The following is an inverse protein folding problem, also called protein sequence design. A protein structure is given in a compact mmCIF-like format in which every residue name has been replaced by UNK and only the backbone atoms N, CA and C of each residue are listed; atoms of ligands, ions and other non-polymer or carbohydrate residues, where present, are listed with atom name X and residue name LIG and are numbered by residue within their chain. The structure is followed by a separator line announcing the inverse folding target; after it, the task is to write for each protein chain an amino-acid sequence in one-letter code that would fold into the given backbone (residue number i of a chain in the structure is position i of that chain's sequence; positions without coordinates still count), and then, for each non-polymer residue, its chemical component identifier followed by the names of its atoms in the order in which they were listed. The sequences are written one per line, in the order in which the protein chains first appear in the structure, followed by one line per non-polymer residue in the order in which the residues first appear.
data_IF_992952847800
#
_entry.id   IF_992952847800
#
_cell.length_a   1.000
_cell.length_b   1.000
_cell.length_c   1.000
_cell.angle_alpha   90.00
_cell.angle_beta   90.00
_cell.angle_gamma   90.00
#
_symmetry.space_group_name_H-M   'P 1'
#
loop_
_entity.id
_entity.type
_entity.pdbx_description
1 polymer ?
#
# COMPACT_ATOMS: atom_id res chain seq x y z
N UNK A 1 -0.60 20.66 6.86
CA UNK A 1 -0.56 20.43 5.20
C UNK A 1 0.32 21.04 4.21
N UNK A 2 1.78 21.92 4.72
CA UNK A 2 2.44 22.81 4.41
C UNK A 2 3.71 21.50 3.67
N UNK A 3 4.34 21.06 4.95
CA UNK A 3 5.31 20.30 4.99
C UNK A 3 5.23 18.79 4.02
N UNK A 4 4.00 18.05 4.09
CA UNK A 4 3.95 17.61 3.10
C UNK A 4 4.22 17.27 1.59
N UNK A 5 4.12 18.28 1.37
CA UNK A 5 4.01 18.86 -0.41
C UNK A 5 5.66 18.78 -0.64
N UNK A 6 6.61 19.28 -0.09
CA UNK A 6 7.77 19.51 -0.14
C UNK A 6 8.76 17.56 -0.24
N UNK A 7 7.86 16.73 0.33
CA UNK A 7 8.88 15.58 0.69
C UNK A 7 9.01 14.66 -1.01
N UNK A 8 8.03 14.78 -1.57
CA UNK A 8 8.41 14.34 -2.97
C UNK A 8 9.80 14.50 -4.00
N UNK A 9 9.81 16.13 -3.42
CA UNK A 9 10.88 16.75 -4.80
C UNK A 9 12.49 16.36 -4.11
N UNK A 10 12.83 16.45 -2.55
CA UNK A 10 13.44 16.70 -2.12
C UNK A 10 14.86 15.34 -2.07
N UNK A 11 14.22 14.39 -2.26
CA UNK A 11 15.35 13.34 -2.26
C UNK A 11 16.24 13.18 -3.38
N UNK A 12 15.98 14.41 -4.08
CA UNK A 12 17.12 13.91 -5.41
C UNK A 12 18.13 14.76 -5.64
N UNK A 13 17.69 16.02 -4.50
CA UNK A 13 19.26 16.67 -4.09
C UNK A 13 20.37 16.95 -3.60
N UNK A 14 20.15 16.26 -2.55
CA UNK A 14 20.62 15.81 -1.43
C UNK A 14 21.94 14.75 -1.65
N UNK A 15 21.58 14.23 -2.76
CA UNK A 15 23.51 13.43 -3.07
C UNK A 15 24.32 14.47 -3.95
N UNK A 16 24.21 15.82 -3.75
CA UNK A 16 25.02 16.55 -4.77
C UNK A 16 26.04 17.26 -3.93
N UNK A 17 25.80 17.63 -2.84
CA UNK A 17 26.21 18.55 -1.90
C UNK A 17 27.52 18.80 -1.01
N UNK A 18 28.56 17.60 -1.61
CA UNK A 18 29.77 17.57 -0.40
C UNK A 18 31.03 17.58 -2.07
N UNK A 19 31.39 18.33 -2.56
CA UNK A 19 32.59 18.46 -2.88
C UNK A 19 33.29 20.11 -3.42
N UNK A 20 33.82 20.61 -2.86
CA UNK A 20 35.25 21.89 -2.70
C UNK A 20 34.92 22.80 -4.24
N UNK A 21 34.45 24.06 -2.94
CA UNK A 21 34.50 25.30 -3.16
C UNK A 21 35.82 25.54 -3.56
N UNK A 22 36.47 26.23 -4.68
CA UNK A 22 37.04 26.76 -5.56
C UNK A 22 37.05 27.83 -6.31
N UNK A 23 37.07 29.17 -6.68
CA UNK A 23 36.63 29.84 -6.88
C UNK A 23 37.21 30.10 -8.42
N UNK A 24 36.47 29.64 -9.84
CA UNK A 24 36.59 29.90 -11.20
C UNK A 24 35.45 30.33 -11.62
N UNK A 25 35.59 31.28 -12.62
CA UNK A 25 34.69 32.07 -13.31
C UNK A 25 33.28 31.10 -13.63
N UNK A 26 32.12 31.08 -13.90
CA UNK A 26 30.86 30.64 -14.46
C UNK A 26 30.98 30.13 -15.80
N UNK A 27 31.86 30.62 -16.82
CA UNK A 27 32.17 30.18 -18.01
C UNK A 27 33.20 28.80 -18.26
N UNK A 28 34.19 29.24 -17.25
CA UNK A 28 35.19 28.22 -17.24
C UNK A 28 34.95 26.71 -16.14
N UNK A 29 34.07 26.61 -15.62
CA UNK A 29 33.63 25.43 -15.12
C UNK A 29 32.71 24.42 -16.46
N UNK A 30 32.76 25.17 -17.17
CA UNK A 30 31.65 23.66 -18.65
C UNK A 30 33.06 23.25 -19.10
N UNK A 31 34.30 23.33 -19.29
CA UNK A 31 35.28 22.80 -20.10
C UNK A 31 35.57 21.77 -19.00
N UNK A 32 35.68 21.38 -18.12
CA UNK A 32 36.34 20.40 -17.33
C UNK A 32 35.43 18.88 -17.83
N UNK A 33 34.07 18.76 -17.66
CA UNK A 33 33.53 17.75 -17.58
C UNK A 33 33.31 16.85 -19.30
N UNK A 34 33.92 17.96 -20.28
CA UNK A 34 34.36 17.05 -21.28
C UNK A 34 35.27 17.12 -21.91
N UNK A 35 35.87 15.67 -21.94
CA UNK A 35 37.33 14.91 -22.03
C UNK A 35 37.06 14.95 -24.35
N UNK A 36 35.91 15.13 -24.51
CA UNK A 36 36.05 14.80 -26.04
C UNK A 36 35.04 16.15 -26.70
N UNK A 37 34.74 16.32 -28.29
CA UNK A 37 34.08 16.84 -28.96
C UNK A 37 32.51 16.06 -28.67
N UNK A 38 33.11 14.19 -28.52
CA UNK A 38 32.02 13.34 -29.36
C UNK A 38 31.25 13.45 -27.59
N UNK A 39 31.70 13.61 -26.49
CA UNK A 39 30.56 13.78 -25.07
C UNK A 39 30.07 14.78 -24.95
N UNK A 40 30.53 16.01 -25.65
CA UNK A 40 29.41 17.14 -25.60
C UNK A 40 28.51 17.05 -26.78
N UNK A 41 28.79 16.07 -27.74
CA UNK A 41 27.23 15.58 -28.35
C UNK A 41 26.25 14.80 -28.18
N UNK A 42 26.55 13.83 -27.10
CA UNK A 42 25.81 13.00 -25.90
C UNK A 42 25.10 14.31 -25.33
N UNK A 43 25.68 14.88 -24.46
CA UNK A 43 24.89 15.91 -23.70
C UNK A 43 24.17 17.04 -24.69
N UNK A 44 24.48 17.26 -25.68
CA UNK A 44 23.28 17.90 -26.63
C UNK A 44 21.97 17.51 -26.77
N UNK A 45 22.30 16.03 -26.83
CA UNK A 45 21.34 15.00 -27.38
C UNK A 45 20.42 14.92 -26.06
N UNK A 46 20.96 14.97 -24.72
CA UNK A 46 20.39 14.49 -23.16
C UNK A 46 19.46 15.61 -23.12
N UNK A 47 19.69 17.35 -23.35
CA UNK A 47 18.87 18.71 -23.15
C UNK A 47 17.83 18.30 -23.00
N UNK A 48 17.38 17.81 -24.71
CA UNK A 48 16.15 17.93 -24.96
C UNK A 48 14.92 17.31 -24.01
N UNK A 49 15.53 15.55 -24.11
CA UNK A 49 14.74 14.93 -22.87
C UNK A 49 14.92 15.51 -20.93
N UNK A 50 15.73 16.00 -20.96
CA UNK A 50 15.56 16.56 -19.53
C UNK A 50 14.59 17.80 -19.23
N UNK A 51 14.78 18.45 -20.25
CA UNK A 51 13.20 20.03 -20.56
C UNK A 51 11.95 19.51 -20.34
N UNK A 52 11.94 18.31 -21.31
CA UNK A 52 10.48 17.60 -21.68
C UNK A 52 9.92 16.98 -20.03
N UNK A 53 11.40 16.03 -19.51
CA UNK A 53 10.69 15.70 -18.03
C UNK A 53 10.47 16.71 -17.48
N UNK A 54 11.02 17.87 -16.91
CA UNK A 54 10.89 18.57 -16.23
C UNK A 54 9.71 19.50 -16.09
N UNK A 55 9.20 19.59 -17.35
CA UNK A 55 8.01 20.09 -18.21
C UNK A 55 6.73 19.08 -17.91
N UNK A 56 6.90 17.63 -17.86
CA UNK A 56 5.88 16.95 -18.10
C UNK A 56 5.92 16.39 -16.12
N UNK A 57 6.63 16.67 -15.21
CA UNK A 57 6.64 17.02 -13.91
C UNK A 57 6.00 18.30 -13.27
N UNK A 58 6.25 19.22 -13.89
CA UNK A 58 5.61 20.75 -13.81
C UNK A 58 3.90 20.39 -13.66
N UNK A 59 3.67 19.92 -15.16
CA UNK A 59 2.66 19.29 -15.52
C UNK A 59 1.34 18.28 -14.44
N UNK A 60 2.24 17.32 -13.77
CA UNK A 60 1.96 16.33 -13.19
C UNK A 60 1.45 17.14 -11.87
N UNK A 61 2.50 17.80 -11.53
CA UNK A 61 2.00 18.72 -10.15
C UNK A 61 0.77 19.77 -10.50
N UNK A 62 0.88 20.51 -11.54
CA UNK A 62 -0.90 21.42 -11.54
C UNK A 62 -1.54 20.79 -11.77
N UNK A 63 -1.88 19.01 -11.71
CA UNK A 63 -2.63 18.50 -12.59
C UNK A 63 -3.09 17.85 -11.07
N UNK A 64 -2.04 17.43 -10.64
CA UNK A 64 -2.18 16.54 -8.80
C UNK A 64 -2.55 18.04 -7.64
N UNK A 65 -3.09 19.13 -8.03
CA UNK A 65 -2.96 20.04 -7.36
C UNK A 65 -4.31 20.58 -7.63
N UNK A 66 -4.85 20.49 -9.14
CA UNK A 66 -6.40 20.72 -9.83
C UNK A 66 -7.14 19.49 -9.51
N UNK A 67 -6.50 18.07 -9.05
CA UNK A 67 -7.07 17.05 -8.26
C UNK A 67 -7.73 17.12 -6.72
N UNK A 68 -6.76 17.77 -6.54
CA UNK A 68 -6.46 17.85 -5.04
C UNK A 68 -7.55 19.12 -4.61
N UNK A 69 -8.27 20.26 -5.22
CA UNK A 69 -8.70 21.41 -5.12
C UNK A 69 -10.28 20.71 -5.65
N UNK A 70 -10.45 20.11 -6.36
CA UNK A 70 -11.56 18.87 -7.17
C UNK A 70 -12.17 18.01 -6.28
N UNK A 71 -11.13 17.79 -5.22
CA UNK A 71 -11.54 16.96 -4.31
C UNK A 71 -11.48 15.41 -5.08
N UNK A 72 -10.88 15.19 -6.44
CA UNK A 72 -10.54 13.79 -7.10
C UNK A 72 -9.55 13.37 -5.70
N UNK A 73 -9.46 12.58 -5.26
CA UNK A 73 -8.96 11.54 -4.55
C UNK A 73 -9.29 10.36 -4.60
N UNK A 74 -8.14 9.07 -5.00
CA UNK A 74 -8.62 8.00 -5.30
C UNK A 74 -9.35 7.55 -3.47
N UNK A 75 -10.40 6.93 -3.94
CA UNK A 75 -11.38 6.79 -2.23
C UNK A 75 -11.41 5.44 -2.58
N UNK A 76 -11.96 5.23 -1.06
CA UNK A 76 -12.72 3.57 -0.86
C UNK A 76 -13.37 2.62 -1.78
N UNK A 77 -14.27 3.93 -2.99
CA UNK A 77 -14.99 3.33 -3.82
C UNK A 77 -14.04 2.68 -4.87
N UNK A 78 -13.06 3.57 -5.33
CA UNK A 78 -12.58 2.76 -6.60
C UNK A 78 -11.38 1.72 -5.98
N UNK A 79 -11.36 1.37 -5.09
CA UNK A 79 -10.66 0.96 -4.70
C UNK A 79 -11.33 -0.91 -4.49
N UNK A 80 -12.27 -0.50 -3.25
CA UNK A 80 -13.79 -1.41 -3.70
C UNK A 80 -14.13 -2.15 -5.42
N UNK A 81 -14.18 -1.36 -5.81
CA UNK A 81 -14.65 -1.36 -7.48
C UNK A 81 -13.34 -2.22 -7.99
N UNK A 82 -12.09 -2.48 -7.12
CA UNK A 82 -10.85 -2.67 -7.80
C UNK A 82 -11.36 -3.74 -7.25
N UNK A 83 -11.20 -4.19 -6.25
CA UNK A 83 -11.08 -5.47 -5.73
C UNK A 83 -12.18 -6.59 -6.44
N UNK A 84 -13.55 -6.27 -5.99
CA UNK A 84 -14.83 -6.95 -6.71
C UNK A 84 -14.04 -7.41 -7.63
N UNK A 85 -13.68 -6.65 -8.83
CA UNK A 85 -13.00 -7.58 -10.32
C UNK A 85 -12.60 -8.45 -9.92
N UNK A 86 -11.50 -8.48 -9.08
CA UNK A 86 -10.35 -9.23 -8.54
C UNK A 86 -11.07 -10.78 -7.65
N UNK A 87 -12.65 -10.88 -7.14
CA UNK A 87 -12.40 -11.31 -5.65
C UNK A 87 -12.66 -12.81 -6.39
N UNK A 88 -12.65 -13.19 -7.47
CA UNK A 88 -13.30 -14.63 -7.91
C UNK A 88 -11.99 -15.20 -7.89
N UNK A 89 -10.90 -14.04 -8.87
CA UNK A 89 -9.43 -14.92 -8.96
C UNK A 89 -8.57 -14.88 -7.82
N UNK A 90 -8.67 -13.81 -6.50
CA UNK A 90 -7.80 -13.02 -5.65
C UNK A 90 -7.17 -14.37 -4.81
N UNK A 91 -7.82 -15.50 -4.30
CA UNK A 91 -7.47 -16.45 -3.55
C UNK A 91 -6.33 -17.30 -4.61
N UNK A 92 -6.29 -17.52 -5.70
CA UNK A 92 -5.24 -17.96 -6.74
C UNK A 92 -4.55 -17.25 -6.78
N UNK A 93 -4.75 -16.05 -7.54
CA UNK A 93 -3.96 -15.26 -8.21
C UNK A 93 -2.75 -13.73 -6.92
N UNK A 94 -3.13 -13.98 -5.70
CA UNK A 94 -2.77 -13.35 -4.74
C UNK A 94 -2.45 -13.90 -3.88
N UNK A 95 -3.87 -14.05 -3.23
CA UNK A 95 -3.69 -14.75 -1.73
C UNK A 95 -3.04 -16.00 -1.44
N UNK A 96 -2.54 -16.30 -2.52
CA UNK A 96 -1.71 -18.05 -2.41
C UNK A 96 -0.02 -17.41 -1.73
N UNK A 97 0.26 -15.95 -2.48
CA UNK A 97 1.57 -15.63 -1.80
C UNK A 97 1.48 -14.76 -0.66
N UNK A 98 0.86 -14.68 -0.15
CA UNK A 98 0.28 -13.72 0.85
C UNK A 98 0.37 -14.59 2.30
N UNK A 99 -0.80 -15.66 1.91
CA UNK A 99 -0.78 -16.67 2.93
C UNK A 99 0.39 -17.55 3.79
N UNK A 100 1.64 -18.06 3.26
CA UNK A 100 2.69 -17.98 4.34
C UNK A 100 3.27 -16.98 5.38
N UNK A 101 3.13 -15.81 5.17
CA UNK A 101 2.99 -14.87 6.24
C UNK A 101 1.72 -14.63 6.92
N UNK A 102 0.54 -14.87 6.40
CA UNK A 102 -0.78 -14.95 6.80
C UNK A 102 -0.38 -15.89 8.19
N UNK A 103 -0.51 -17.17 7.60
CA UNK A 103 -0.20 -18.04 8.52
C UNK A 103 0.96 -18.15 9.92
N UNK A 104 1.58 -17.24 9.28
CA UNK A 104 2.70 -17.17 10.62
C UNK A 104 1.89 -16.24 11.70
N UNK A 105 1.28 -15.58 10.99
CA UNK A 105 0.20 -14.07 12.31
C UNK A 105 -0.76 -14.86 12.89
N UNK A 106 -1.12 -15.82 12.25
CA UNK A 106 -1.91 -16.88 13.23
C UNK A 106 -1.31 -17.87 14.32
N UNK A 107 -0.28 -17.57 14.25
CA UNK A 107 0.90 -18.19 15.26
C UNK A 107 0.59 -17.13 16.58
N UNK A 108 0.26 -16.20 16.47
CA UNK A 108 0.26 -14.80 17.43
C UNK A 108 -0.81 -14.61 17.76
N UNK A 109 -1.92 -15.57 17.58
CA UNK A 109 -3.43 -15.39 17.90
C UNK A 109 -3.38 -16.05 19.78
N UNK A 110 -4.14 -15.45 20.32
CA UNK A 110 -4.29 -15.79 22.01
C UNK A 110 -4.74 -17.46 21.98
N UNK A 111 -4.73 -18.15 22.80
CA UNK A 111 -5.88 -19.49 23.05
C UNK A 111 -6.96 -19.57 22.89
N UNK A 112 -6.98 -18.24 23.84
CA UNK A 112 -8.76 -18.30 24.32
C UNK A 112 -8.87 -16.80 24.42
N UNK A 113 -10.41 -16.66 23.61
CA UNK A 113 -10.68 -14.86 23.64
C UNK A 113 -11.84 -14.71 24.36
N UNK A 114 -11.82 -13.56 25.01
CA UNK A 114 -13.26 -13.00 25.43
C UNK A 114 -13.61 -12.71 24.86
N UNK A 115 -15.03 -11.64 25.04
CA UNK A 115 -15.77 -11.57 24.18
C UNK A 115 -15.89 -11.90 22.15
N UNK A 116 -16.43 -10.82 21.19
CA UNK A 116 -16.31 -10.89 19.87
C UNK A 116 -15.20 -10.75 19.57
N UNK A 117 -15.10 -11.85 18.51
CA UNK A 117 -13.19 -11.54 17.35
C UNK A 117 -14.16 -10.83 16.14
N UNK A 118 -13.18 -9.73 16.05
CA UNK A 118 -13.31 -8.96 14.24
C UNK A 118 -12.16 -8.76 13.80
N UNK A 119 -12.65 -9.30 12.58
CA UNK A 119 -11.61 -8.88 11.16
C UNK A 119 -12.36 -8.37 10.38
N UNK A 120 -10.81 -7.53 10.40
CA UNK A 120 -10.55 -5.91 9.64
C UNK A 120 -10.13 -6.21 8.15
N UNK A 121 -10.89 -5.97 7.01
CA UNK A 121 -10.71 -6.29 6.01
C UNK A 121 -10.56 -7.92 5.74
N UNK A 122 -11.59 -8.27 6.01
CA UNK A 122 -12.16 -10.13 6.02
C UNK A 122 -11.23 -10.48 4.44
N UNK A 123 -11.49 -9.54 3.42
CA UNK A 123 -11.04 -10.19 1.55
C UNK A 123 -11.81 -11.51 1.62
N UNK A 124 -11.53 -12.45 1.12
CA UNK A 124 -12.34 -13.85 0.26
C UNK A 124 -12.85 -14.90 1.70
N UNK A 125 -12.12 -14.33 2.87
CA UNK A 125 -12.45 -14.73 4.04
C UNK A 125 -11.50 -16.14 4.50
N UNK A 126 -10.28 -16.01 4.22
CA UNK A 126 -9.05 -17.04 5.07
C UNK A 126 -8.91 -16.47 6.23
N UNK A 127 -8.33 -15.47 6.77
CA UNK A 127 -8.39 -15.21 7.93
C UNK A 127 -9.37 -15.31 8.77
N UNK A 128 -10.53 -15.20 8.61
CA UNK A 128 -11.92 -15.37 9.16
C UNK A 128 -12.63 -16.99 9.01
N UNK A 129 -12.09 -17.49 8.44
CA UNK A 129 -12.24 -19.48 8.30
C UNK A 129 -11.19 -19.78 9.28
N UNK A 130 -9.98 -19.46 9.60
CA UNK A 130 -9.25 -19.64 10.36
C UNK A 130 -9.92 -19.35 11.91
N UNK A 131 -10.22 -18.14 11.86
CA UNK A 131 -10.79 -17.51 13.18
C UNK A 131 -11.91 -18.76 14.19
N UNK A 132 -13.18 -18.75 12.92
CA UNK A 132 -14.25 -19.97 13.29
C UNK A 132 -13.50 -21.14 13.47
N UNK A 133 -12.31 -21.79 13.19
CA UNK A 133 -11.80 -23.08 13.40
C UNK A 133 -10.90 -22.96 14.70
N UNK A 134 -10.42 -21.81 14.92
CA UNK A 134 -9.46 -22.01 16.48
C UNK A 134 -10.67 -21.57 17.30
N UNK A 135 -11.71 -20.73 17.23
CA UNK A 135 -12.93 -20.19 17.86
C UNK A 135 -14.07 -20.98 17.90
N UNK A 136 -14.54 -22.12 17.94
CA UNK A 136 -15.60 -22.72 17.50
C UNK A 136 -16.72 -22.00 18.02
N UNK A 137 -16.64 -21.45 19.58
CA UNK A 137 -17.49 -20.53 20.57
C UNK A 137 -17.69 -19.97 20.16
N UNK A 138 -16.54 -18.93 19.72
CA UNK A 138 -16.41 -17.54 20.02
C UNK A 138 -17.22 -16.74 18.24
N UNK A 139 -18.07 -15.84 18.68
CA UNK A 139 -18.40 -14.93 17.90
C UNK A 139 -17.74 -14.42 16.87
N UNK A 140 -17.68 -14.55 15.29
CA UNK A 140 -16.79 -13.83 14.23
C UNK A 140 -17.46 -12.62 14.11
N UNK A 141 -17.33 -11.09 13.46
CA UNK A 141 -17.62 -10.35 13.07
C UNK A 141 -16.65 -9.93 11.77
N UNK A 142 -17.40 -9.50 10.66
CA UNK A 142 -16.04 -9.28 9.25
C UNK A 142 -16.16 -8.13 8.82
N UNK A 143 -15.32 -7.32 7.87
CA UNK A 143 -16.16 -6.54 7.58
C UNK A 143 -14.41 -6.17 6.14
N UNK A 144 -15.47 -6.02 4.86
CA UNK A 144 -14.67 -5.15 3.55
C UNK A 144 -15.73 -4.43 2.97
N UNK A 145 -14.72 -3.67 2.50
CA UNK A 145 -15.16 -3.12 1.62
C UNK A 145 -15.98 -3.08 0.00
N UNK A 146 -15.75 -4.39 -0.12
CA UNK A 146 -15.76 -5.07 -1.47
C UNK A 146 -17.25 -6.62 -1.53
N UNK A 147 -17.95 -5.66 -1.79
CA UNK A 147 -18.98 -6.73 -2.41
C UNK A 147 -18.68 -7.82 -3.24
N UNK A 148 -18.15 -8.10 -3.53
CA UNK A 148 -16.96 -9.56 -4.23
C UNK A 148 -16.61 -10.32 -3.17
N UNK A 149 -15.75 -9.34 -2.43
CA UNK A 149 -14.78 -10.22 -1.31
C UNK A 149 -15.80 -11.23 -0.42
N UNK A 150 -17.21 -10.29 0.12
CA UNK A 150 -17.65 -10.28 1.78
C UNK A 150 -18.46 -11.26 0.55
N UNK A 151 -19.21 -11.76 -0.83
CA UNK A 151 -19.77 -12.70 -1.32
C UNK A 151 -18.46 -14.23 -1.35
N UNK A 152 -17.45 -14.41 -1.52
CA UNK A 152 -16.72 -15.26 -1.29
C UNK A 152 -16.38 -15.19 -0.14
N UNK A 153 -16.05 -15.25 1.07
CA UNK A 153 -15.97 -15.19 2.58
C UNK A 153 -17.31 -15.83 2.96
N UNK A 154 -18.37 -15.44 2.78
CA UNK A 154 -20.01 -15.71 2.89
C UNK A 154 -19.87 -17.26 2.27
N UNK A 155 -19.14 -18.02 1.04
CA UNK A 155 -19.17 -19.01 0.39
C UNK A 155 -18.72 -19.84 1.60
N UNK A 156 -17.35 -19.46 1.69
CA UNK A 156 -16.00 -20.25 2.99
C UNK A 156 -16.85 -20.09 3.93
N UNK A 157 -17.03 -19.39 4.99
CA UNK A 157 -17.57 -18.73 6.37
C UNK A 157 -19.14 -19.06 6.69
N UNK A 158 -19.30 -19.88 7.17
CA UNK A 158 -20.60 -20.43 7.83
C UNK A 158 -21.15 -19.97 9.22
N UNK A 159 -20.44 -19.37 10.21
CA UNK A 159 -20.87 -18.83 11.74
C UNK A 159 -20.44 -17.42 11.53
N UNK A 160 -19.84 -16.87 10.44
CA UNK A 160 -19.62 -15.46 10.51
C UNK A 160 -20.45 -14.39 10.71
N UNK A 161 -20.61 -13.66 11.03
CA UNK A 161 -21.34 -12.53 10.60
C UNK A 161 -20.19 -11.53 9.46
N UNK A 162 -20.89 -10.84 8.18
CA UNK A 162 -20.61 -10.29 7.42
C UNK A 162 -20.98 -8.70 7.34
N UNK A 163 -20.48 -7.89 7.08
CA UNK A 163 -20.45 -6.51 6.65
C UNK A 163 -19.72 -5.81 5.53
N UNK A 164 -20.46 -5.42 4.59
CA UNK A 164 -19.32 -4.71 3.57
C UNK A 164 -19.73 -2.77 3.70
N UNK A 165 -18.76 -2.64 4.16
CA UNK A 165 -18.26 -1.61 4.57
C UNK A 165 -16.60 -1.27 4.68
N UNK A 166 -16.64 0.33 5.38
CA UNK A 166 -15.36 0.91 5.74
C UNK A 166 -15.03 0.07 7.34
N UNK A 167 -13.73 0.10 7.20
CA UNK A 167 -13.86 -0.68 8.76
C UNK A 167 -13.32 0.20 9.70
N UNK A 168 -13.06 1.27 9.70
CA UNK A 168 -13.22 2.61 10.71
C UNK A 168 -14.87 3.09 11.16
N UNK A 169 -15.99 2.89 9.84
CA UNK A 169 -16.67 2.93 10.31
C UNK A 169 -17.28 2.11 11.23
N UNK A 170 -16.98 0.72 10.63
CA UNK A 170 -17.58 -0.60 11.30
C UNK A 170 -17.13 -0.51 12.59
N UNK A 171 -15.98 0.00 13.07
CA UNK A 171 -15.47 -0.20 14.28
C UNK A 171 -16.15 1.16 15.22
N UNK A 172 -16.62 2.28 14.76
CA UNK A 172 -16.97 3.08 15.24
C UNK A 172 -18.82 3.16 16.10
N UNK A 173 -19.40 1.91 14.85
CA UNK A 173 -20.65 1.47 15.49
C UNK A 173 -20.74 0.34 16.34
N UNK A 174 -19.60 -0.33 16.80
CA UNK A 174 -19.31 -1.47 18.14
C UNK A 174 -18.58 -0.37 19.19
N UNK A 175 -19.51 -0.90 20.06
CA UNK A 175 -19.33 -0.91 21.71
C UNK A 175 -17.88 -0.89 22.17
N UNK A 176 -17.85 0.17 23.20
CA UNK A 176 -16.57 -0.07 24.05
C UNK A 176 -15.92 -1.06 24.69
N UNK A 177 -15.32 -2.17 24.53
CA UNK A 177 -14.85 -3.12 25.18
C UNK A 177 -15.22 -4.57 24.87
N UNK A 178 -16.37 -4.75 23.87
CA UNK A 178 -16.94 -5.57 23.33
C UNK A 178 -16.06 -6.43 23.15
N UNK A 179 -15.25 -6.33 22.17
CA UNK A 179 -14.25 -7.55 21.71
C UNK A 179 -12.79 -7.68 22.37
N UNK A 180 -12.36 -9.42 22.29
CA UNK A 180 -11.60 -10.00 22.90
C UNK A 180 -10.28 -9.73 22.08
N UNK A 181 -10.73 -9.77 20.75
CA UNK A 181 -9.65 -10.11 19.54
C UNK A 181 -10.15 -8.61 18.39
N UNK A 182 -8.89 -7.98 17.69
CA UNK A 182 -9.42 -7.45 16.49
C UNK A 182 -7.94 -8.11 15.56
N UNK A 183 -7.92 -9.09 14.51
CA UNK A 183 -7.46 -8.97 13.57
C UNK A 183 -7.61 -8.25 12.13
N UNK A 184 -6.06 -8.13 11.70
CA UNK A 184 -6.66 -7.15 10.14
C UNK A 184 -5.25 -7.95 9.76
N UNK A 185 -5.65 -8.92 8.57
CA UNK A 185 -4.50 -9.55 7.29
C UNK A 185 -3.86 -8.35 6.19
N UNK A 186 -3.17 -7.15 6.18
CA UNK A 186 -3.05 -6.62 4.67
C UNK A 186 -3.44 -5.82 4.37
N UNK A 187 -5.15 -5.40 5.03
CA UNK A 187 -6.42 -4.55 4.98
C UNK A 187 -5.95 -3.21 5.74
N UNK A 188 -4.90 -3.14 6.58
CA UNK A 188 -5.21 -1.71 7.42
C UNK A 188 -4.52 -0.75 6.97
N UNK A 189 -3.58 -0.89 6.15
CA UNK A 189 -2.64 0.39 5.61
C UNK A 189 -3.68 1.02 4.26
N UNK A 190 -5.07 0.46 4.31
CA UNK A 190 -5.86 1.43 3.08
C UNK A 190 -6.65 1.79 3.99
N UNK A 191 -6.97 1.83 5.01
CA UNK A 191 -8.14 2.94 5.99
C UNK A 191 -6.58 4.46 6.88
N UNK A 192 -7.26 4.81 7.60
CA UNK A 192 -6.38 5.49 8.66
C UNK A 192 -5.82 4.85 9.80
N UNK A 193 -4.88 4.78 10.01
CA UNK A 193 -4.25 3.72 10.31
C UNK A 193 -3.72 4.57 11.80
N UNK A 194 -3.52 5.91 12.61
CA UNK A 194 -3.87 6.43 13.52
C UNK A 194 -4.83 6.28 14.04
N UNK A 195 -6.14 5.99 13.08
CA UNK A 195 -7.27 6.48 13.74
C UNK A 195 -8.35 4.95 13.96
N UNK A 196 -7.68 4.08 13.25
CA UNK A 196 -8.03 2.73 13.16
C UNK A 196 -7.66 2.35 14.24
N UNK A 197 -6.49 2.62 14.93
CA UNK A 197 -5.82 1.77 15.81
C UNK A 197 -6.59 2.41 17.36
N UNK A 198 -6.77 3.55 17.45
CA UNK A 198 -7.01 4.45 18.34
C UNK A 198 -8.89 3.56 18.47
N UNK A 199 -9.61 3.34 17.59
CA UNK A 199 -11.19 2.55 17.56
C UNK A 199 -10.52 1.49 18.00
N UNK A 200 -9.30 0.78 17.56
CA UNK A 200 -9.27 -0.78 17.81
C UNK A 200 -9.14 -0.64 19.80
N UNK A 201 -8.55 0.08 20.04
CA UNK A 201 -8.13 0.08 21.84
C UNK A 201 -9.64 0.70 22.14
N UNK A 202 -10.48 1.22 21.88
CA UNK A 202 -11.85 1.66 22.34
C UNK A 202 -12.47 0.40 22.44
N UNK A 203 -12.59 -0.54 21.13
CA UNK A 203 -13.68 -1.50 21.13
C UNK A 203 -13.10 -2.71 21.93
N UNK A 204 -11.39 -2.51 21.99
CA UNK A 204 -11.40 -4.15 22.74
C UNK A 204 -11.62 -3.95 24.55
N UNK A 205 -12.08 -5.00 24.42
CA UNK A 205 -11.85 -5.05 26.41
C UNK A 205 -10.16 -4.79 26.65
N UNK A 206 -10.53 -4.75 28.22
CA UNK A 206 -8.90 -4.36 28.86
C UNK A 206 -8.26 -6.14 28.49
N UNK A 207 -6.77 -5.91 28.02
CA UNK A 207 -6.15 -7.41 28.26
C UNK A 207 -6.70 -8.05 26.72
N UNK A 208 -7.65 -7.43 25.87
CA UNK A 208 -7.61 -7.72 24.12
C UNK A 208 -6.76 -8.01 23.54
N UNK A 209 -6.81 -8.28 22.42
CA UNK A 209 -5.65 -8.42 21.65
C UNK A 209 -5.74 -7.70 20.35
N UNK A 210 -4.66 -7.32 19.46
CA UNK A 210 -4.78 -6.61 18.15
C UNK A 210 -3.78 -7.54 17.83
N UNK A 211 -4.02 -8.41 16.39
CA UNK A 211 -2.92 -8.52 15.76
C UNK A 211 -3.01 -8.29 14.27
N UNK A 212 -2.28 -7.90 13.55
CA UNK A 212 -2.06 -7.63 12.53
C UNK A 212 -1.01 -7.76 11.51
N UNK A 213 -0.57 -7.61 9.83
CA UNK A 213 0.05 -7.69 9.43
C UNK A 213 -0.38 -6.63 8.22
N UNK A 214 0.81 -5.80 7.83
CA UNK A 214 0.61 -4.60 7.01
C UNK A 214 1.48 -4.27 6.04
N UNK A 215 1.26 -3.95 5.31
CA UNK A 215 2.30 -3.20 3.74
C UNK A 215 2.76 -2.10 4.07
N UNK A 216 4.05 -1.79 4.19
CA UNK A 216 4.67 -0.22 4.57
C UNK A 216 4.91 0.28 2.87
N UNK A 217 5.30 1.33 3.46
CA UNK A 217 5.59 2.70 2.43
C UNK A 217 6.15 2.51 1.61
N UNK A 218 6.94 1.02 1.89
CA UNK A 218 8.78 0.58 0.94
C UNK A 218 8.29 -0.83 0.26
N UNK A 219 6.56 -1.11 0.23
CA UNK A 219 6.22 -2.11 -0.38
C UNK A 219 6.27 -2.09 -1.81
N UNK A 220 6.90 -2.97 -2.60
CA UNK A 220 6.79 -2.96 -4.05
C UNK A 220 7.32 -1.88 -4.58
N UNK A 221 8.48 -1.39 -4.31
CA UNK A 221 9.45 0.16 -4.68
C UNK A 221 9.46 0.02 -6.11
N UNK A 222 9.70 -1.25 -7.03
CA UNK A 222 10.10 -1.30 -8.57
C UNK A 222 8.56 -0.68 -9.21
N UNK A 223 7.11 -1.34 -8.87
CA UNK A 223 5.95 -1.13 -9.25
C UNK A 223 5.87 0.65 -8.74
N UNK A 224 6.12 0.85 -7.27
CA UNK A 224 5.30 2.50 -7.30
C UNK A 224 6.31 3.18 -8.22
N UNK A 225 7.72 2.92 -8.61
CA UNK A 225 8.56 4.07 -9.42
C UNK A 225 8.36 3.54 -10.78
N UNK A 226 8.08 2.12 -11.21
CA UNK A 226 7.27 2.52 -12.46
C UNK A 226 5.71 3.65 -12.88
N UNK A 227 5.04 3.39 -11.78
CA UNK A 227 4.15 4.36 -11.57
C UNK A 227 4.41 5.41 -12.27
N UNK A 228 4.62 6.32 -10.53
CA UNK A 228 5.01 7.65 -11.10
C UNK A 228 6.04 7.88 -11.88
N UNK A 229 6.81 6.78 -12.21
CA UNK A 229 7.93 7.52 -14.16
C UNK A 229 6.10 7.31 -15.44
N UNK A 230 5.03 6.35 -15.23
CA UNK A 230 4.45 6.37 -15.96
C UNK A 230 3.21 7.33 -15.82
N UNK A 231 3.35 7.86 -14.54
CA UNK A 231 2.35 9.60 -14.38
C UNK A 231 2.52 10.90 -14.59
N UNK A 232 4.26 11.04 -14.55
CA UNK A 232 5.21 11.96 -15.17
C UNK A 232 5.12 11.99 -16.35
N UNK A 233 5.04 10.61 -17.54
CA UNK A 233 4.89 10.69 -18.87
C UNK A 233 3.98 11.14 -18.86
N UNK A 234 2.87 10.91 -18.66
CA UNK A 234 1.38 10.83 -19.15
C UNK A 234 0.44 11.87 -17.73
N UNK A 235 0.70 12.87 -18.11
CA UNK A 235 -0.09 13.75 -16.96
C UNK A 235 -1.62 13.91 -17.32
N UNK A 236 -1.61 14.45 -18.62
CA UNK A 236 -2.98 14.09 -18.96
C UNK A 236 -3.74 13.15 -18.72
N UNK A 237 -3.09 11.72 -18.76
CA UNK A 237 -3.83 10.57 -18.07
C UNK A 237 -4.26 10.57 -16.72
N UNK A 238 -3.75 10.99 -15.90
CA UNK A 238 -4.06 10.74 -14.82
C UNK A 238 -5.62 11.32 -14.35
N UNK A 239 -6.26 10.27 -13.60
CA UNK A 239 -7.52 10.56 -13.11
C UNK A 239 -7.67 11.30 -12.07
N UNK A 240 -7.49 11.00 -11.07
CA UNK A 240 -7.31 11.50 -9.54
C UNK A 240 -5.62 11.31 -9.11
N UNK A 241 -6.10 12.14 -7.77
CA UNK A 241 -4.64 12.27 -7.19
C UNK A 241 -4.64 10.82 -5.94
N UNK A 242 -3.48 10.38 -6.04
CA UNK A 242 -2.99 9.07 -4.76
C UNK A 242 -2.53 9.70 -3.28
N UNK A 243 -2.63 9.07 -2.64
CA UNK A 243 -1.88 9.70 -1.41
C UNK A 243 -1.50 8.21 -0.35
N UNK A 244 -1.04 7.12 -0.86
CA UNK A 244 -1.19 6.24 -0.17
C UNK A 244 -1.00 6.01 1.42
N UNK A 245 -1.86 5.70 2.08
CA UNK A 245 -1.69 5.91 4.09
C UNK A 245 -0.75 4.64 4.24
N UNK A 246 -0.34 3.90 3.40
CA UNK A 246 0.96 2.88 4.32
C UNK A 246 1.69 3.50 5.17
N UNK A 247 1.62 2.89 6.23
CA UNK A 247 2.92 3.34 7.28
C UNK A 247 4.32 3.29 7.20
N UNK A 248 5.02 3.87 7.43
CA UNK A 248 6.37 3.85 7.31
C UNK A 248 7.16 2.67 7.58
N UNK A 249 7.06 1.87 8.82
CA UNK A 249 7.50 0.84 8.92
C UNK A 249 7.50 0.31 10.47
N UNK A 250 7.96 -0.43 11.08
CA UNK A 250 7.38 -0.81 12.43
C UNK A 250 7.61 0.34 13.57
N UNK A 251 8.78 1.17 13.29
CA UNK A 251 8.80 2.32 14.46
C UNK A 251 7.37 2.95 14.51
N UNK A 252 6.61 3.24 13.17
CA UNK A 252 5.80 4.43 12.93
C UNK A 252 4.58 3.92 14.03
N UNK A 253 4.19 2.60 13.45
CA UNK A 253 3.05 1.86 13.79
C UNK A 253 3.24 1.45 15.77
N UNK A 254 4.24 0.95 15.94
CA UNK A 254 4.46 1.21 17.48
C UNK A 254 4.38 2.58 18.42
N UNK A 255 4.76 3.22 17.51
CA UNK A 255 4.36 4.96 18.08
C UNK A 255 3.28 4.90 18.56
N UNK A 256 2.51 4.29 17.57
CA UNK A 256 1.01 4.12 17.29
C UNK A 256 0.30 3.78 18.33
N UNK A 257 0.33 2.58 18.37
CA UNK A 257 -0.25 1.66 19.13
C UNK A 257 0.17 1.75 20.74
N UNK A 258 1.21 2.61 21.19
CA UNK A 258 1.70 3.04 22.59
C UNK A 258 1.07 4.41 23.03
N UNK A 259 0.65 5.21 22.14
CA UNK A 259 0.16 6.10 21.92
C UNK A 259 -1.30 6.05 22.16
N UNK A 260 -1.69 4.81 21.76
CA UNK A 260 -3.08 4.39 22.03
C UNK A 260 -3.65 3.47 22.90
N UNK A 261 -2.25 3.37 23.77
CA UNK A 261 -2.35 2.22 24.92
C UNK A 261 -2.27 1.00 24.43
N UNK A 262 -1.36 0.63 23.54
CA UNK A 262 -1.16 -0.62 23.87
C UNK A 262 -0.07 -0.94 24.26
N UNK A 263 0.44 -2.37 24.77
CA UNK A 263 1.73 -2.96 25.05
C UNK A 263 1.95 -3.62 24.46
N UNK A 264 3.20 -3.30 23.32
CA UNK A 264 3.53 -4.58 22.21
C UNK A 264 3.86 -5.70 22.75
N UNK A 265 3.74 -7.04 22.25
CA UNK A 265 3.85 -8.52 22.78
C UNK A 265 5.04 -9.15 21.40
N UNK A 266 4.82 -8.43 20.69
CA UNK A 266 5.32 -8.96 18.64
C UNK A 266 5.62 -7.72 18.20
N UNK A 267 6.93 -7.59 17.35
CA UNK A 267 6.90 -7.03 16.08
C UNK A 267 8.08 -7.46 14.85
N UNK A 268 7.57 -7.72 14.11
CA UNK A 268 8.98 -7.96 12.96
C UNK A 268 8.30 -7.11 12.03
N UNK A 269 9.46 -7.15 10.96
CA UNK A 269 9.37 -5.63 9.62
C UNK A 269 10.36 -6.71 8.71
N UNK A 270 9.47 -7.07 8.00
CA UNK A 270 10.22 -7.86 6.77
C UNK A 270 10.05 -7.76 6.01
N UNK A 271 10.86 -8.61 4.10
CA UNK A 271 9.85 -8.38 3.18
C UNK A 271 10.20 -10.04 2.67
N UNK A 272 9.25 -10.23 1.21
CA UNK A 272 9.29 -11.41 0.90
C UNK A 272 9.48 -11.57 -0.95
N UNK A 273 10.13 -11.91 -1.79
CA UNK A 273 10.02 -11.60 -2.95
C UNK A 273 8.66 -12.36 -3.46
N UNK A 274 8.20 -11.38 -4.53
CA UNK A 274 6.83 -11.93 -5.30
C UNK A 274 7.47 -11.47 -7.17
N UNK A 275 6.66 -12.67 -7.84
CA UNK A 275 7.20 -12.73 -9.62
C UNK A 275 5.90 -13.09 -10.13
N UNK A 276 6.13 -12.95 -11.71
CA UNK A 276 4.74 -13.28 -11.72
C UNK A 276 5.15 -14.92 -12.28
N UNK A 277 4.12 -15.72 -12.37
CA UNK A 277 4.18 -17.11 -12.99
C UNK A 277 4.90 -17.32 -14.43
N UNK A 278 5.67 -17.99 -14.44
CA UNK A 278 6.41 -18.63 -16.20
C UNK A 278 5.74 -18.12 -17.11
N UNK A 279 6.59 -17.09 -17.99
CA UNK A 279 5.82 -17.30 -19.29
C UNK A 279 4.34 -16.04 -19.36
N UNK A 280 4.25 -15.49 -18.25
CA UNK A 280 3.40 -14.39 -17.34
C UNK A 280 3.77 -13.16 -17.88
N UNK A 281 3.44 -12.03 -18.35
CA UNK A 281 3.99 -11.07 -18.59
C UNK A 281 3.33 -10.37 -17.07
N UNK A 282 4.43 -9.40 -17.02
CA UNK A 282 4.20 -9.04 -15.74
C UNK A 282 3.21 -8.08 -15.46
N UNK A 283 2.76 -7.17 -16.17
CA UNK A 283 1.43 -6.23 -16.27
C UNK A 283 0.80 -7.06 -16.24
N UNK A 284 0.11 -8.24 -17.16
CA UNK A 284 -1.00 -9.24 -16.72
C UNK A 284 -1.16 -9.77 -15.52
N UNK A 285 -0.05 -10.25 -14.82
CA UNK A 285 -0.47 -10.84 -13.62
C UNK A 285 -0.53 -9.50 -12.51
N UNK A 286 0.04 -8.71 -12.57
CA UNK A 286 -0.12 -7.43 -11.34
C UNK A 286 -1.66 -6.99 -11.92
N UNK A 287 -2.30 -7.20 -13.07
CA UNK A 287 -3.33 -6.58 -13.10
C UNK A 287 -4.88 -7.33 -12.16
N UNK A 288 -4.36 -8.62 -12.25
CA UNK A 288 -5.07 -10.03 -11.90
C UNK A 288 -4.79 -10.17 -10.22
N UNK A 289 -3.53 -9.27 -9.67
CA UNK A 289 -3.54 -9.26 -8.41
C UNK A 289 -4.63 -8.04 -7.53
N UNK A 290 -4.16 -8.05 -5.83
CA UNK A 290 -4.92 -6.83 -5.09
C UNK A 290 -3.68 -5.72 -4.96
N UNK A 291 -2.53 -5.85 -5.91
CA UNK A 291 -1.59 -5.11 -6.18
C UNK A 291 -1.40 -3.45 -6.53
N UNK A 292 -2.68 -3.08 -7.67
CA UNK A 292 -3.03 -2.30 -8.66
C UNK A 292 -4.25 -2.00 -8.35
N UNK A 293 -5.01 -3.19 -7.23
CA UNK A 293 -6.69 -2.82 -6.95
C UNK A 293 -6.89 -1.25 -6.83
N UNK A 294 -7.67 -0.25 -7.53
CA UNK A 294 -8.05 1.01 -7.68
C UNK A 294 -6.77 1.80 -8.61
N UNK A 295 -5.68 1.75 -8.82
CA UNK A 295 -5.12 2.18 -9.59
C UNK A 295 -5.39 2.32 -11.02
N UNK A 296 -5.94 1.91 -11.45
CA UNK A 296 -6.85 1.71 -12.77
C UNK A 296 -7.61 3.53 -12.69
N UNK A 297 -8.06 4.02 -11.47
CA UNK A 297 -8.70 5.02 -11.29
C UNK A 297 -7.69 6.14 -11.80
N UNK A 298 -6.00 5.84 -10.75
CA UNK A 298 -5.27 6.72 -11.43
C UNK A 298 -4.63 6.56 -13.05
N UNK A 299 -4.32 6.11 -13.67
CA UNK A 299 -4.19 5.41 -14.73
C UNK A 299 -4.10 4.32 -15.59
N UNK A 300 -4.67 4.52 -16.77
CA UNK A 300 -5.56 3.50 -17.30
C UNK A 300 -5.01 2.36 -18.05
N UNK A 301 -4.25 1.65 -16.86
CA UNK A 301 -3.20 0.44 -17.32
C UNK A 301 -4.35 -0.68 -16.86
N UNK A 302 -4.14 -1.20 -18.09
CA UNK A 302 -5.00 -2.81 -18.99
C UNK A 302 -5.89 -1.78 -20.08
N UNK A 303 -6.18 -0.36 -20.30
CA UNK A 303 -7.06 -0.13 -21.34
C UNK A 303 -6.34 0.94 -21.89
N UNK A 304 -4.74 1.25 -21.70
CA UNK A 304 -4.33 2.18 -22.98
C UNK A 304 -2.95 1.59 -22.85
N UNK A 305 -2.52 1.36 -24.29
CA UNK A 305 -1.81 0.47 -24.53
C UNK A 305 -0.41 1.08 -24.67
N UNK A 306 -0.35 2.59 -24.92
CA UNK A 306 1.20 3.51 -24.82
C UNK A 306 1.12 4.09 -23.28
N UNK A 307 0.57 3.50 -22.50
CA UNK A 307 0.54 3.84 -20.84
C UNK A 307 1.08 1.97 -20.56
N UNK A 308 0.41 1.20 -21.10
CA UNK A 308 0.80 -0.12 -20.46
C UNK A 308 2.16 -0.67 -20.84
N UNK A 309 3.10 -0.16 -22.18
CA UNK A 309 3.98 -0.15 -22.73
C UNK A 309 5.07 0.40 -22.43
N UNK A 310 4.52 1.86 -21.48
CA UNK A 310 5.49 2.25 -20.96
C UNK A 310 5.89 2.55 -19.43
N UNK A 311 4.70 1.86 -18.61
CA UNK A 311 4.88 1.48 -17.19
C UNK A 311 5.63 -0.37 -17.55
N UNK A 312 5.44 -1.20 -18.23
CA UNK A 312 5.78 -2.56 -18.10
C UNK A 312 7.69 -2.22 -18.65
N UNK A 313 7.94 -1.31 -19.23
CA UNK A 313 9.50 -0.76 -19.83
C UNK A 313 10.39 -0.14 -18.61
N UNK A 314 9.26 0.72 -17.62
CA UNK A 314 9.60 1.17 -16.70
C UNK A 314 9.98 0.44 -15.20
N UNK A 315 9.24 -0.42 -15.10
CA UNK A 315 9.16 -1.78 -14.51
C UNK A 315 10.07 -3.08 -14.73
N UNK A 316 10.10 -2.99 -16.19
CA UNK A 316 11.18 -4.12 -16.41
C UNK A 316 12.68 -3.81 -15.77
N UNK A 317 12.92 -2.64 -15.97
CA UNK A 317 14.15 -2.06 -15.95
C UNK A 317 14.61 -2.09 -14.92
N UNK A 318 13.73 -1.82 -13.18
CA UNK A 318 14.11 -2.03 -12.29
C UNK A 318 14.24 -3.55 -11.61
N UNK A 319 13.77 -4.64 -12.58
CA UNK A 319 14.31 -6.00 -12.81
C UNK A 319 13.20 -6.56 -11.63
N UNK A 320 13.26 -8.02 -11.52
CA UNK A 320 12.45 -8.93 -10.64
C UNK A 320 12.99 -9.97 -10.10
N UNK A 321 12.95 -10.40 -8.83
CA UNK A 321 11.70 -10.16 -8.07
C UNK A 321 11.16 -8.81 -7.51
N UNK A 322 10.02 -8.73 -7.44
CA UNK A 322 9.55 -7.63 -7.18
C UNK A 322 9.69 -7.76 -5.21
N UNK A 323 10.27 -6.81 -4.68
CA UNK A 323 10.03 -6.98 -2.97
C UNK A 323 8.98 -6.20 -2.20
N UNK A 324 8.19 -7.48 -1.54
CA UNK A 324 6.91 -6.90 -0.77
C UNK A 324 7.18 -7.16 0.49
N UNK A 325 7.29 -5.53 1.31
CA UNK A 325 7.46 -5.25 2.51
C UNK A 325 6.53 -5.28 3.15
N UNK A 326 6.52 -5.60 4.68
CA UNK A 326 5.29 -5.64 5.42
C UNK A 326 6.06 -5.80 6.83
N UNK A 327 4.80 -5.09 8.37
CA UNK A 327 5.20 -5.38 9.15
C UNK A 327 4.14 -6.66 9.70
N UNK A 328 4.78 -7.52 10.70
CA UNK A 328 3.57 -7.90 11.60
C UNK A 328 4.03 -7.90 12.98
N UNK A 329 2.56 -7.64 13.62
CA UNK A 329 2.25 -7.18 14.98
C UNK A 329 1.58 -7.97 15.89
N UNK A 330 1.81 -8.04 16.79
CA UNK A 330 0.72 -8.57 17.88
C UNK A 330 0.67 -7.54 19.61
N UNK A 331 -0.37 -6.94 19.77
CA UNK A 331 -0.32 -6.03 20.94
C UNK A 331 -1.72 -6.45 21.68
N UNK A 332 -1.08 -5.59 23.15
CA UNK A 332 -2.07 -5.67 23.77
C UNK A 332 -3.05 -4.95 24.67
N UNK A 333 -4.01 -4.49 24.44
CA UNK A 333 -5.02 -3.22 25.12
C UNK A 333 -4.21 -3.60 26.83
N UNK A 334 -3.72 -2.11 27.01
CA UNK A 334 -3.29 -1.90 28.54
C UNK A 334 -5.02 -1.88 29.75
N UNK A 335 -4.61 -2.12 30.30
CA UNK A 335 -4.95 -1.89 31.69
C UNK A 335 -5.75 -0.92 32.06
#
# INVERSE_FOLDING_TARGET
MRKTFLYVINKQTEKRSAINNNRRSPDEQVCDVCRSRRDCAVLRRMRPDLMGRYRNCLKLNWRMLGHLLAGRLLSGKEVAAGYDRLAAGYAENWLSRLRPVTEEMFALLPERVAGNILDLGCGTGFTTAELERRYPATPVRAVDISTGMVAEAERLCRRSNFTVGDMLEFLREEPDGCAGLIVSAWALGYSDPPRLIREAARVLSRGGDLVFVVNTRETLPAVFHAFRRTMARFPERTGCALFPKFPKGGAELAAMLVKAGFRIGFAREAAFDVAPPEGVPVLEWLLKTGILAGFDAVLPLGRDAEVDGYFTRELEQCGLPLAHHYVMMAAKRAD
#
